data_IF_241460094419
#
_entry.id   IF_241460094419
#
_cell.length_a   1.000
_cell.length_b   1.000
_cell.length_c   1.000
_cell.angle_alpha   90.00
_cell.angle_beta   90.00
_cell.angle_gamma   90.00
#
_symmetry.space_group_name_H-M   'P 1'
#
loop_
_entity.id
_entity.type
_entity.pdbx_description
1 polymer ?
#
# COMPACT_ATOMS: atom_id res chain seq x y z
N UNK A 1 -14.26 -12.31 -14.92
CA UNK A 1 -14.16 -10.72 -15.57
C UNK A 1 -13.01 -10.42 -15.51
N UNK A 2 -12.74 -9.89 -16.51
CA UNK A 2 -11.47 -9.26 -16.51
C UNK A 2 -11.46 -7.59 -16.74
N UNK A 3 -11.91 -7.12 -15.04
CA UNK A 3 -11.53 -5.72 -14.98
C UNK A 3 -10.79 -5.08 -15.94
N UNK A 4 -9.75 -5.35 -16.12
CA UNK A 4 -8.33 -4.95 -16.76
C UNK A 4 -8.28 -5.25 -18.36
N UNK A 5 -8.66 -5.00 -19.32
CA UNK A 5 -8.39 -5.44 -20.72
C UNK A 5 -6.53 -5.41 -20.55
N UNK A 6 -5.81 -5.18 -19.70
CA UNK A 6 -4.41 -5.18 -19.41
C UNK A 6 -4.28 -6.28 -18.06
N UNK A 7 -4.09 -7.37 -18.66
CA UNK A 7 -3.41 -8.09 -17.71
C UNK A 7 -2.13 -7.91 -17.47
N UNK A 8 -1.47 -7.25 -16.13
CA UNK A 8 -0.33 -6.67 -15.96
C UNK A 8 0.32 -8.04 -15.32
N UNK A 9 1.29 -9.05 -16.07
CA UNK A 9 2.07 -9.82 -15.54
C UNK A 9 2.76 -9.25 -14.60
N UNK A 10 3.55 -8.95 -14.45
CA UNK A 10 4.52 -7.83 -13.43
C UNK A 10 3.81 -7.61 -12.01
N UNK A 11 2.59 -6.98 -12.13
CA UNK A 11 1.97 -6.82 -11.04
C UNK A 11 1.35 -8.52 -10.68
N UNK A 12 0.82 -9.31 -11.15
CA UNK A 12 0.45 -10.86 -10.79
C UNK A 12 1.44 -11.44 -10.13
N UNK A 13 2.87 -11.15 -10.77
CA UNK A 13 4.02 -11.40 -10.68
C UNK A 13 4.69 -11.09 -9.05
N UNK A 14 4.34 -9.73 -8.83
CA UNK A 14 4.65 -8.95 -7.32
C UNK A 14 3.34 -9.39 -6.48
N UNK A 15 2.63 -9.79 -6.66
CA UNK A 15 1.45 -9.94 -5.43
C UNK A 15 1.71 -11.62 -5.06
N UNK A 16 2.31 -12.07 -5.96
CA UNK A 16 2.42 -13.94 -5.57
C UNK A 16 3.52 -13.86 -4.33
N UNK A 17 4.35 -12.58 -4.38
CA UNK A 17 4.95 -13.15 -2.88
C UNK A 17 4.46 -12.77 -1.45
N UNK A 18 3.33 -11.85 -1.46
CA UNK A 18 2.83 -11.72 -0.51
C UNK A 18 1.16 -13.22 -0.03
N UNK A 19 1.41 -13.63 -1.41
CA UNK A 19 0.06 -15.12 -1.39
C UNK A 19 -0.01 -15.41 0.12
N UNK A 20 1.34 -15.88 0.63
CA UNK A 20 0.93 -16.73 2.09
C UNK A 20 1.50 -15.76 3.41
N UNK A 21 1.26 -14.56 3.26
CA UNK A 21 1.20 -13.19 4.33
C UNK A 21 -0.37 -13.23 4.46
N UNK A 22 -1.17 -13.25 3.50
CA UNK A 22 -2.69 -12.46 3.50
C UNK A 22 -3.87 -13.93 3.05
N UNK A 23 -4.98 -14.04 3.60
CA UNK A 23 -6.13 -15.37 3.28
C UNK A 23 -5.96 -15.04 1.10
N UNK A 24 -6.94 -15.80 1.08
CA UNK A 24 -7.36 -15.62 -0.59
C UNK A 24 -8.41 -14.37 -0.92
N UNK A 25 -9.17 -14.16 0.25
CA UNK A 25 -9.97 -13.00 0.16
C UNK A 25 -9.32 -11.76 0.76
N UNK A 26 -8.32 -11.62 1.54
CA UNK A 26 -7.50 -10.22 1.40
C UNK A 26 -6.58 -10.48 -0.01
N UNK A 27 -5.93 -11.28 -0.27
CA UNK A 27 -5.14 -11.71 -1.76
C UNK A 27 -6.10 -10.89 -2.76
N UNK A 28 -7.38 -10.98 -2.77
CA UNK A 28 -8.07 -10.71 -3.86
C UNK A 28 -8.50 -9.18 -3.82
N UNK A 29 -8.60 -8.28 -2.12
CA UNK A 29 -8.70 -7.06 -2.36
C UNK A 29 -7.50 -6.67 -2.55
N UNK A 30 -6.68 -6.42 -1.64
CA UNK A 30 -5.10 -6.87 -2.19
C UNK A 30 -4.98 -5.84 -3.56
N UNK A 31 -5.20 -6.83 -4.34
CA UNK A 31 -5.10 -7.45 -5.79
C UNK A 31 -6.17 -5.97 -6.67
N UNK A 32 -7.32 -5.70 -6.72
CA UNK A 32 -8.12 -4.72 -6.63
C UNK A 32 -7.89 -3.43 -6.41
N UNK A 33 -7.42 -3.18 -5.15
CA UNK A 33 -6.64 -2.23 -4.80
C UNK A 33 -5.42 -1.60 -5.61
N UNK A 34 -4.07 -2.70 -5.42
CA UNK A 34 -3.55 -2.17 -6.76
C UNK A 34 -4.10 -1.74 -7.38
N UNK A 35 -4.57 -2.35 -8.20
CA UNK A 35 -4.85 -1.93 -9.87
C UNK A 35 -6.05 -0.78 -9.93
N UNK A 36 -6.63 -0.43 -8.58
CA UNK A 36 -7.28 0.91 -8.57
C UNK A 36 -6.10 2.02 -8.57
N UNK A 37 -5.20 1.60 -8.31
CA UNK A 37 -3.79 2.44 -7.95
C UNK A 37 -3.16 3.21 -9.53
N UNK A 38 -3.19 2.35 -9.82
CA UNK A 38 -2.88 2.95 -11.60
C UNK A 38 -3.81 3.17 -11.97
N UNK A 39 -4.93 3.87 -11.75
CA UNK A 39 -5.78 4.41 -12.49
C UNK A 39 -5.88 6.32 -12.02
N UNK A 40 -6.23 7.19 -12.55
CA UNK A 40 -5.43 8.26 -12.67
C UNK A 40 -7.28 8.93 -11.95
N UNK A 41 -7.16 9.32 -10.79
CA UNK A 41 -8.26 10.35 -10.38
C UNK A 41 -7.81 11.24 -9.60
N UNK A 42 -8.63 12.89 -9.87
CA UNK A 42 -8.06 13.88 -9.08
C UNK A 42 -8.05 13.79 -7.33
N UNK A 43 -8.46 12.81 -6.91
CA UNK A 43 -8.20 12.53 -5.48
C UNK A 43 -8.33 11.08 -5.36
N UNK A 44 -7.29 10.52 -4.74
CA UNK A 44 -7.50 9.20 -4.38
C UNK A 44 -8.08 8.90 -3.08
N UNK A 45 -9.59 8.25 -3.18
CA UNK A 45 -9.91 7.40 -2.03
C UNK A 45 -10.74 6.13 -1.95
N UNK A 46 -11.05 5.83 -1.00
CA UNK A 46 -11.80 3.89 -1.49
C UNK A 46 -12.91 4.24 -2.37
N UNK A 47 -13.55 5.45 -1.84
CA UNK A 47 -14.68 4.96 -2.70
C UNK A 47 -14.60 5.58 -4.69
N UNK A 48 -13.70 6.60 -4.60
CA UNK A 48 -13.38 6.33 -6.03
C UNK A 48 -12.51 5.35 -6.47
N UNK A 49 -11.67 4.15 -6.08
CA UNK A 49 -11.25 3.37 -6.05
C UNK A 49 -12.33 1.73 -6.21
N UNK A 50 -13.27 2.33 -5.22
CA UNK A 50 -14.02 1.00 -5.50
C UNK A 50 -15.23 0.93 -6.54
N UNK A 51 -15.63 2.55 -7.21
CA UNK A 51 -16.29 2.30 -8.41
C UNK A 51 -15.34 2.47 -9.81
N UNK A 52 -13.90 2.51 -9.52
CA UNK A 52 -13.23 2.11 -10.64
C UNK A 52 -12.84 0.49 -11.10
N UNK A 53 -13.02 0.01 -9.87
CA UNK A 53 -12.73 -1.56 -9.75
C UNK A 53 -14.01 -2.45 -9.22
N UNK A 54 -15.68 -1.47 -9.82
CA UNK A 54 -16.61 -2.23 -9.50
C UNK A 54 -16.79 -3.32 -8.30
N UNK A 55 -16.36 -2.61 -7.55
CA UNK A 55 -16.14 -3.37 -5.94
C UNK A 55 -17.09 -2.28 -4.77
N UNK A 56 -17.51 -3.41 -4.22
CA UNK A 56 -18.46 -2.60 -3.25
C UNK A 56 -17.03 -1.93 -1.97
N UNK A 57 -18.05 -0.49 -1.38
CA UNK A 57 -16.94 0.17 -0.79
C UNK A 57 -16.52 -0.10 0.13
N UNK A 58 -17.63 -0.66 1.30
CA UNK A 58 -17.50 -1.59 2.33
C UNK A 58 -16.30 -2.54 2.72
N UNK A 59 -16.18 -3.31 0.92
CA UNK A 59 -15.65 -4.55 1.17
C UNK A 59 -13.79 -3.51 1.32
N UNK A 60 -13.55 -2.17 0.89
CA UNK A 60 -12.24 -1.62 0.87
C UNK A 60 -12.60 -1.09 2.17
N UNK A 61 -12.96 -0.55 2.68
CA UNK A 61 -13.66 0.40 4.44
C UNK A 61 -12.78 -0.97 5.29
N UNK A 62 -13.28 -2.56 5.12
CA UNK A 62 -12.94 -3.00 6.27
C UNK A 62 -11.61 -3.84 5.75
N UNK A 63 -11.26 -4.29 4.40
CA UNK A 63 -9.91 -4.54 4.27
C UNK A 63 -9.17 -3.43 4.85
N UNK A 64 -8.93 -2.22 4.80
CA UNK A 64 -8.16 -1.35 5.66
C UNK A 64 -7.91 -1.12 6.75
N UNK A 65 -9.80 -1.21 7.32
CA UNK A 65 -9.99 -1.17 8.98
C UNK A 65 -9.87 -2.11 9.60
N UNK A 66 -10.46 -2.92 9.61
CA UNK A 66 -10.40 -4.01 10.17
C UNK A 66 -9.89 -5.61 10.22
N UNK A 67 -9.65 -5.28 8.67
CA UNK A 67 -8.98 -7.00 8.04
C UNK A 67 -7.57 -7.47 9.07
N UNK A 68 -6.99 -8.29 9.39
CA UNK A 68 -5.97 -8.62 10.24
C UNK A 68 -4.99 -9.08 9.87
N UNK A 69 -4.14 -8.18 9.18
CA UNK A 69 -2.73 -8.76 8.62
C UNK A 69 -2.01 -8.95 9.03
N UNK A 70 -0.87 -9.79 9.09
CA UNK A 70 0.33 -10.13 9.46
C UNK A 70 1.48 -9.33 8.95
N UNK A 71 1.49 -8.21 9.95
CA UNK A 71 2.44 -6.96 9.40
C UNK A 71 3.84 -7.58 9.58
N UNK A 72 4.20 -8.56 10.53
CA UNK A 72 5.47 -9.05 10.53
C UNK A 72 5.77 -10.39 9.47
N UNK A 73 4.94 -10.71 8.81
CA UNK A 73 5.22 -11.54 7.37
C UNK A 73 5.05 -10.33 6.58
N UNK A 74 4.72 -9.96 6.35
CA UNK A 74 4.64 -8.33 4.98
C UNK A 74 6.13 -7.86 5.35
N UNK A 75 6.23 -7.43 6.52
CA UNK A 75 7.77 -6.85 6.42
C UNK A 75 8.63 -7.39 6.36
N UNK A 76 9.29 -8.93 6.40
CA UNK A 76 9.62 -9.89 6.26
C UNK A 76 9.78 -10.23 4.66
N UNK A 77 8.70 -10.32 4.38
CA UNK A 77 8.63 -10.44 2.90
C UNK A 77 8.80 -9.54 1.93
N UNK A 78 9.07 -8.06 2.41
CA UNK A 78 9.34 -7.26 1.65
C UNK A 78 11.06 -7.21 1.66
N UNK A 79 11.61 -7.26 2.77
CA UNK A 79 13.03 -7.60 3.38
C UNK A 79 13.74 -8.28 2.51
N UNK A 80 13.06 -10.03 2.17
CA UNK A 80 13.34 -10.54 1.47
C UNK A 80 13.64 -10.46 0.12
N UNK A 81 12.32 -9.45 -0.52
CA UNK A 81 12.17 -9.28 -1.56
C UNK A 81 13.44 -8.10 -1.95
N UNK A 82 13.62 -6.88 -1.28
CA UNK A 82 14.95 -6.11 -1.16
C UNK A 82 15.99 -6.45 -1.24
N UNK A 83 16.43 -7.69 -0.64
CA UNK A 83 17.50 -8.30 -0.07
C UNK A 83 17.80 -9.27 -1.60
N UNK A 84 16.70 -10.33 -2.72
CA UNK A 84 17.25 -10.89 -3.44
C UNK A 84 17.40 -9.54 -5.09
N UNK A 85 16.80 -8.23 -5.04
CA UNK A 85 16.83 -7.77 -6.01
C UNK A 85 18.09 -7.29 -6.33
N UNK A 86 19.03 -7.31 -7.17
CA UNK A 86 20.16 -6.82 -7.52
C UNK A 86 20.50 -5.03 -7.13
N UNK A 87 20.04 -4.34 -7.36
CA UNK A 87 19.75 -3.28 -7.45
C UNK A 87 20.03 -2.47 -6.01
N UNK A 88 18.49 -3.67 -4.91
CA UNK A 88 18.60 -2.78 -3.69
C UNK A 88 19.10 -3.77 -2.56
N UNK A 89 19.59 -5.11 -2.59
CA UNK A 89 20.29 -5.65 -2.41
C UNK A 89 21.43 -5.00 -1.15
N UNK A 90 21.65 -5.10 -0.11
CA UNK A 90 22.82 -5.22 0.57
C UNK A 90 24.29 -5.66 0.24
N UNK A 91 25.10 -4.42 0.05
CA UNK A 91 26.57 -4.80 -0.66
C UNK A 91 27.21 -4.33 0.80
N UNK A 92 28.85 -5.17 0.59
CA UNK A 92 29.69 -4.61 1.46
C UNK A 92 30.56 -2.95 1.28
N UNK A 93 30.24 -2.22 0.16
CA UNK A 93 30.35 -1.29 -0.07
C UNK A 93 29.29 -0.10 0.00
N UNK A 94 27.94 -0.68 0.27
CA UNK A 94 26.67 -0.09 0.16
C UNK A 94 26.44 1.19 1.36
N UNK A 95 25.80 1.98 0.66
CA UNK A 95 24.85 2.58 1.71
C UNK A 95 24.12 2.69 2.38
N UNK A 96 23.98 2.89 3.39
CA UNK A 96 22.49 2.60 4.19
C UNK A 96 21.94 4.37 4.36
N UNK A 97 21.32 4.97 3.61
CA UNK A 97 20.45 6.03 4.03
C UNK A 97 19.62 5.96 4.63
N UNK A 98 19.11 6.70 5.89
CA UNK A 98 18.18 6.68 6.67
C UNK A 98 17.99 8.26 6.64
N UNK A 99 16.42 8.69 6.20
CA UNK A 99 15.81 9.63 6.18
C UNK A 99 14.66 9.79 7.07
N UNK A 100 14.19 10.86 7.88
CA UNK A 100 12.35 10.82 8.04
C UNK A 100 11.70 11.90 7.21
N UNK A 101 10.44 11.27 6.74
CA UNK A 101 9.46 11.62 5.73
C UNK A 101 8.43 12.57 6.57
N UNK A 102 8.07 13.97 6.59
CA UNK A 102 7.12 14.29 7.61
C UNK A 102 5.64 14.13 6.00
N UNK A 103 4.65 13.69 6.62
CA UNK A 103 3.24 14.06 5.56
C UNK A 103 2.16 14.12 6.72
N UNK A 104 2.48 15.64 6.88
CA UNK A 104 1.32 16.30 8.31
C UNK A 104 0.32 16.07 7.13
N UNK A 105 -0.76 15.84 7.93
CA UNK A 105 -2.49 16.07 7.53
C UNK A 105 -2.80 17.16 8.50
N UNK A 106 -3.38 17.87 7.41
CA UNK A 106 -4.18 19.13 7.80
C UNK A 106 -5.06 18.83 8.62
N UNK A 107 -5.70 18.26 8.93
CA UNK A 107 -7.08 17.88 9.74
C UNK A 107 -6.38 16.55 10.31
N UNK A 108 -5.38 16.27 10.80
CA UNK A 108 -5.09 14.98 11.94
C UNK A 108 -6.03 15.36 13.07
N UNK A 109 -6.02 16.41 13.55
CA UNK A 109 -7.02 16.47 14.78
C UNK A 109 -8.71 15.88 14.68
N UNK A 110 -8.93 16.03 13.94
CA UNK A 110 -10.36 15.41 13.13
C UNK A 110 -10.22 14.13 11.98
N UNK A 111 -9.16 13.85 11.64
CA UNK A 111 -9.16 12.41 11.38
C UNK A 111 -8.62 10.93 12.18
N UNK A 112 -9.78 10.24 12.45
CA UNK A 112 -9.24 8.84 13.00
C UNK A 112 -7.95 8.31 12.25
N UNK A 113 -7.71 7.68 13.61
CA UNK A 113 -5.88 7.17 13.42
C UNK A 113 -4.96 7.73 12.52
N UNK A 114 -5.20 9.32 12.55
CA UNK A 114 -4.04 10.21 12.20
C UNK A 114 -3.11 11.09 13.45
N UNK A 115 -2.23 10.80 13.51
CA UNK A 115 -1.94 11.88 14.93
C UNK A 115 -0.81 12.91 13.96
N UNK A 116 -1.46 14.21 14.92
CA UNK A 116 -0.47 15.32 14.83
C UNK A 116 1.05 15.23 14.35
N UNK A 117 1.58 15.30 13.06
CA UNK A 117 3.30 15.70 12.92
C UNK A 117 3.30 17.29 12.45
N UNK A 118 4.42 17.33 13.73
CA UNK A 118 5.56 18.31 13.59
C UNK A 118 5.96 18.72 12.41
N UNK A 119 5.88 19.60 11.29
CA UNK A 119 7.24 19.76 10.19
C UNK A 119 7.09 21.08 10.45
N UNK A 120 8.68 21.23 10.81
CA UNK A 120 8.97 22.65 10.50
C UNK A 120 9.24 23.50 9.60
N UNK A 121 9.24 23.18 7.95
CA UNK A 121 8.94 23.82 6.93
C UNK A 121 7.96 24.46 6.81
N UNK A 122 6.14 23.67 7.37
CA UNK A 122 5.56 23.92 7.24
C UNK A 122 4.79 25.25 8.22
N UNK A 123 5.50 24.67 9.58
CA UNK A 123 5.47 25.50 10.64
C UNK A 123 4.31 25.56 11.47
N UNK A 124 3.11 24.30 11.23
CA UNK A 124 2.35 24.04 11.51
C UNK A 124 2.72 22.95 12.77
N UNK A 125 2.18 23.62 13.89
CA UNK A 125 2.12 23.27 15.50
C UNK A 125 1.05 22.24 15.79
#
# INVERSE_FOLDING_TARGET
MSIFGANIPLLITFLKYFASCLSKKQMALLTLVIYALFKDYKRNSLDAMARATHTDYQKFQYFFSDSKWDIQAIKRTRLEIIQKQRTTAPTKDGLLAIDDTGCPKPFAKKTESAKLQYCGPLKRK
#
